data_IF_678769952374
#
_entry.id   IF_678769952374
#
_cell.length_a   1.000
_cell.length_b   1.000
_cell.length_c   1.000
_cell.angle_alpha   90.00
_cell.angle_beta   90.00
_cell.angle_gamma   90.00
#
_symmetry.space_group_name_H-M   'P 1'
#
loop_
_entity.id
_entity.type
_entity.pdbx_description
1 polymer ?
#
# COMPACT_ATOMS: atom_id res chain seq x y z
N UNK A 1 -17.22 -3.01 -19.92
CA UNK A 1 -16.34 -2.80 -21.92
C UNK A 1 -17.52 -2.46 -22.67
N UNK A 2 -17.15 -1.14 -23.18
CA UNK A 2 -17.50 -0.36 -24.17
C UNK A 2 -16.75 -1.46 -24.95
N UNK A 3 -17.45 -1.49 -26.64
CA UNK A 3 -16.59 -2.65 -27.81
C UNK A 3 -16.94 -1.04 -28.55
N UNK A 4 -15.90 -0.27 -29.04
CA UNK A 4 -15.61 0.36 -30.14
C UNK A 4 -14.62 0.62 -30.44
N UNK A 5 -14.08 0.82 -31.84
CA UNK A 5 -12.88 0.98 -32.55
C UNK A 5 -11.86 2.05 -32.42
N UNK A 6 -12.25 3.10 -31.49
CA UNK A 6 -10.92 4.03 -30.59
C UNK A 6 -10.74 3.84 -29.11
N UNK A 7 -11.31 2.71 -28.52
CA UNK A 7 -10.95 2.34 -27.31
C UNK A 7 -9.67 2.25 -27.16
N UNK A 8 -8.43 2.72 -26.40
CA UNK A 8 -7.26 2.11 -25.72
C UNK A 8 -7.78 1.07 -24.78
N UNK A 9 -7.65 0.04 -24.98
CA UNK A 9 -7.51 -1.33 -23.98
C UNK A 9 -6.13 -0.23 -22.70
N UNK A 10 -6.48 -0.10 -21.74
CA UNK A 10 -5.41 -0.26 -20.94
C UNK A 10 -5.92 -1.46 -19.68
N UNK A 11 -4.86 -1.91 -19.64
CA UNK A 11 -4.72 -2.70 -18.74
C UNK A 11 -4.23 -2.18 -17.16
N UNK A 12 -5.05 -2.33 -16.17
CA UNK A 12 -4.18 -2.42 -14.75
C UNK A 12 -3.79 -3.08 -14.55
N UNK A 13 -2.34 -3.31 -13.78
CA UNK A 13 -1.28 -4.03 -13.64
C UNK A 13 -1.10 -3.64 -12.56
N UNK A 14 -1.15 -4.68 -11.02
CA UNK A 14 -0.34 -4.25 -9.29
C UNK A 14 0.66 -4.74 -9.32
N UNK A 15 1.81 -4.48 -8.86
CA UNK A 15 2.78 -4.80 -9.39
C UNK A 15 3.33 -4.84 -7.49
N UNK A 16 3.82 -5.77 -6.74
CA UNK A 16 3.77 -5.93 -5.40
C UNK A 16 4.17 -6.98 -4.69
N UNK A 17 4.42 -7.31 -3.30
CA UNK A 17 5.12 -8.82 -2.68
C UNK A 17 4.34 -9.29 -2.47
N UNK A 18 2.84 -8.89 -2.88
CA UNK A 18 1.98 -10.02 -2.12
C UNK A 18 1.08 -11.22 -3.13
N UNK A 19 1.19 -12.08 -2.89
CA UNK A 19 0.76 -13.45 -3.80
C UNK A 19 -0.70 -13.11 -3.40
N UNK A 20 -1.69 -13.14 -2.22
CA UNK A 20 -2.64 -12.85 -1.92
C UNK A 20 -3.65 -11.98 -2.88
N UNK A 21 -3.23 -11.00 -3.44
CA UNK A 21 -3.32 -9.89 -4.33
C UNK A 21 -4.18 -10.63 -5.32
N UNK A 22 -3.29 -11.92 -5.98
CA UNK A 22 -3.53 -12.44 -7.14
C UNK A 22 -5.12 -12.90 -7.01
N UNK A 23 -5.62 -13.25 -5.89
CA UNK A 23 -7.33 -14.28 -4.95
C UNK A 23 -7.93 -13.04 -5.09
N UNK A 24 -7.79 -11.86 -4.32
CA UNK A 24 -8.14 -10.79 -4.26
C UNK A 24 -8.77 -9.83 -5.43
N UNK A 25 -7.86 -9.92 -6.78
CA UNK A 25 -7.92 -9.47 -7.87
C UNK A 25 -8.91 -10.30 -8.71
N UNK A 26 -9.06 -11.10 -8.52
CA UNK A 26 -9.99 -12.39 -9.16
C UNK A 26 -11.20 -12.50 -8.47
N UNK A 27 -11.60 -11.82 -7.40
CA UNK A 27 -13.14 -11.68 -7.15
C UNK A 27 -14.23 -10.49 -8.00
N UNK A 28 -15.21 -10.34 -7.97
CA UNK A 28 -16.06 -10.35 -8.61
C UNK A 28 -15.87 -8.43 -8.42
N UNK A 29 -16.05 -8.23 -7.17
CA UNK A 29 -15.95 -6.53 -7.07
C UNK A 29 -14.77 -5.69 -7.48
N UNK A 30 -13.26 -6.42 -7.61
CA UNK A 30 -12.39 -6.20 -7.80
C UNK A 30 -11.78 -6.21 -9.49
N UNK A 31 -12.36 -7.32 -10.22
CA UNK A 31 -11.44 -7.75 -11.09
C UNK A 31 -11.97 -7.00 -12.58
N UNK A 32 -12.79 -6.04 -12.23
CA UNK A 32 -12.70 -5.13 -13.39
C UNK A 32 -12.13 -4.19 -13.43
N UNK A 33 -11.16 -4.13 -12.36
CA UNK A 33 -10.67 -2.52 -12.12
C UNK A 33 -9.02 -3.14 -11.97
N UNK A 34 -8.59 -4.44 -11.77
CA UNK A 34 -7.29 -4.75 -11.79
C UNK A 34 -7.52 -6.02 -12.71
N UNK A 35 -6.62 -6.13 -13.54
CA UNK A 35 -6.52 -7.29 -14.73
C UNK A 35 -5.27 -8.18 -14.47
N UNK A 36 -4.01 -7.67 -14.19
CA UNK A 36 -3.03 -8.77 -13.75
C UNK A 36 -2.60 -8.04 -12.15
N UNK A 37 -1.93 -9.41 -11.58
CA UNK A 37 -1.31 -8.75 -10.38
C UNK A 37 0.14 -9.69 -10.78
N UNK A 38 1.32 -8.73 -10.36
CA UNK A 38 2.35 -9.72 -10.19
C UNK A 38 3.28 -9.12 -9.19
N UNK A 39 4.04 -10.21 -8.77
CA UNK A 39 5.06 -9.86 -7.41
C UNK A 39 6.13 -9.61 -8.14
N UNK A 40 7.15 -9.26 -7.16
CA UNK A 40 8.39 -8.92 -7.79
C UNK A 40 9.59 -9.64 -7.92
N UNK A 41 8.84 -11.10 -7.37
CA UNK A 41 10.04 -12.19 -8.11
C UNK A 41 9.43 -12.46 -9.68
N UNK A 42 8.16 -12.09 -9.91
CA UNK A 42 7.83 -12.71 -11.16
C UNK A 42 8.35 -11.13 -12.17
N UNK A 43 8.15 -9.76 -11.69
CA UNK A 43 9.18 -8.93 -12.77
C UNK A 43 10.38 -9.23 -12.58
N UNK A 44 11.20 -9.33 -11.45
CA UNK A 44 12.69 -9.84 -11.60
C UNK A 44 12.94 -10.92 -12.91
N UNK A 45 11.62 -12.07 -12.64
CA UNK A 45 11.88 -13.09 -13.89
C UNK A 45 11.44 -12.57 -15.24
N UNK A 46 10.84 -11.73 -15.55
CA UNK A 46 10.75 -11.05 -16.72
C UNK A 46 11.67 -9.89 -17.27
N UNK A 47 12.51 -9.40 -16.26
CA UNK A 47 14.00 -8.89 -16.56
C UNK A 47 15.09 -9.52 -17.03
N UNK A 48 15.18 -11.09 -16.70
CA UNK A 48 16.09 -11.94 -16.63
C UNK A 48 15.74 -12.27 -18.00
N UNK A 49 14.72 -12.53 -17.83
CA UNK A 49 14.00 -13.01 -19.37
C UNK A 49 14.22 -11.87 -20.50
N UNK A 50 14.49 -11.22 -20.22
CA UNK A 50 14.82 -9.88 -21.27
C UNK A 50 16.00 -9.32 -21.67
N UNK A 51 16.89 -10.25 -20.86
CA UNK A 51 18.35 -9.47 -20.49
C UNK A 51 18.33 -8.42 -19.73
N UNK A 52 17.61 -7.49 -19.15
CA UNK A 52 17.66 -6.25 -18.41
C UNK A 52 18.32 -6.34 -17.44
N UNK A 53 19.36 -6.21 -16.58
CA UNK A 53 20.09 -6.02 -15.59
C UNK A 53 20.37 -4.66 -15.34
N UNK A 54 19.08 -4.59 -13.74
CA UNK A 54 18.75 -3.17 -13.43
C UNK A 54 20.05 -2.62 -12.90
N UNK A 55 21.25 -3.24 -12.79
CA UNK A 55 21.95 -2.66 -12.47
C UNK A 55 22.85 -1.81 -13.47
N UNK A 56 22.83 -1.82 -14.95
CA UNK A 56 22.66 -1.23 -15.65
C UNK A 56 21.88 -0.23 -15.94
N UNK A 57 20.72 -0.29 -15.56
CA UNK A 57 19.94 1.04 -15.76
C UNK A 57 20.24 2.36 -15.02
N UNK A 58 20.70 3.22 -15.65
CA UNK A 58 21.21 4.55 -14.82
C UNK A 58 19.85 4.95 -14.18
N UNK A 59 20.65 5.94 -12.98
CA UNK A 59 19.97 6.68 -11.91
C UNK A 59 19.24 7.68 -12.93
N UNK A 60 17.62 7.20 -12.62
CA UNK A 60 16.57 7.81 -13.28
C UNK A 60 16.54 9.09 -12.06
N UNK A 61 15.21 9.94 -12.23
CA UNK A 61 14.87 10.93 -11.73
C UNK A 61 14.11 10.27 -10.43
N UNK A 62 14.45 11.34 -8.92
CA UNK A 62 13.82 10.10 -8.06
C UNK A 62 12.34 9.81 -7.90
N UNK A 63 12.02 9.40 -7.29
CA UNK A 63 10.40 8.96 -7.15
C UNK A 63 9.81 10.21 -6.45
N UNK A 64 9.91 11.50 -6.27
CA UNK A 64 9.21 13.15 -5.72
C UNK A 64 7.85 12.76 -4.57
N UNK A 65 7.17 11.97 -5.39
CA UNK A 65 5.92 11.91 -5.40
C UNK A 65 4.83 11.44 -4.63
N UNK A 66 5.44 10.60 -3.72
CA UNK A 66 5.33 9.75 -2.49
C UNK A 66 5.48 10.41 -1.07
N UNK A 67 4.66 10.41 0.27
CA UNK A 67 4.77 11.27 1.17
C UNK A 67 5.44 10.36 2.40
N UNK A 68 5.91 10.40 2.87
CA UNK A 68 6.66 9.53 3.70
C UNK A 68 5.78 8.61 4.49
N UNK A 69 4.41 9.41 4.59
CA UNK A 69 3.53 8.50 5.12
C UNK A 69 3.56 6.89 4.46
N UNK A 70 2.95 7.30 2.73
CA UNK A 70 2.54 6.76 2.00
C UNK A 70 3.78 5.65 1.33
N UNK A 71 4.99 6.31 2.07
CA UNK A 71 6.43 5.16 2.04
C UNK A 71 6.53 3.99 2.83
N UNK A 72 5.30 5.02 3.93
CA UNK A 72 5.73 3.58 5.26
C UNK A 72 4.93 2.36 5.43
N UNK A 73 3.47 2.60 4.12
CA UNK A 73 2.27 1.56 4.25
C UNK A 73 2.73 0.05 3.68
N UNK A 74 4.10 -0.23 3.83
CA UNK A 74 4.31 -1.66 3.38
C UNK A 74 4.91 -2.08 4.97
N UNK A 75 5.19 -1.22 5.71
CA UNK A 75 5.75 -1.95 7.16
C UNK A 75 4.52 -1.65 7.97
N UNK A 76 4.40 -2.84 8.76
CA UNK A 76 3.62 -3.00 10.13
C UNK A 76 3.30 -1.57 10.58
N UNK A 77 2.31 -0.77 10.85
CA UNK A 77 2.15 0.31 11.58
C UNK A 77 1.82 1.88 11.25
N UNK A 78 2.44 1.61 9.49
CA UNK A 78 2.36 2.38 8.56
C UNK A 78 1.35 2.87 8.28
N UNK A 79 0.65 2.19 7.98
CA UNK A 79 -1.05 2.49 7.23
C UNK A 79 -1.69 3.10 8.89
N UNK A 80 -1.42 2.93 10.08
CA UNK A 80 -1.90 3.14 10.76
C UNK A 80 -1.77 4.72 11.53
N UNK A 81 -0.14 5.03 11.14
CA UNK A 81 0.53 5.96 11.42
C UNK A 81 -0.11 7.17 10.50
N UNK A 82 -0.19 6.59 9.43
CA UNK A 82 -1.02 7.96 8.38
C UNK A 82 -1.89 8.17 8.72
N UNK A 83 -2.52 7.38 9.16
CA UNK A 83 -4.38 8.12 9.50
C UNK A 83 -4.09 9.07 11.46
N UNK A 84 -3.56 8.44 12.06
CA UNK A 84 -3.40 9.22 12.99
C UNK A 84 -2.83 10.56 12.86
N UNK A 85 -1.86 10.87 11.70
CA UNK A 85 -1.23 12.15 10.94
C UNK A 85 -2.24 13.07 10.40
N UNK A 86 -3.25 12.40 9.66
CA UNK A 86 -4.83 13.02 9.03
C UNK A 86 -5.15 13.22 9.67
N UNK A 87 -5.57 12.48 11.08
CA UNK A 87 -6.70 12.54 12.17
C UNK A 87 -6.44 14.04 13.15
N UNK A 88 -4.78 13.83 13.51
CA UNK A 88 -4.18 15.11 13.84
C UNK A 88 -4.27 16.44 13.55
N UNK A 89 -4.55 16.13 12.11
CA UNK A 89 -3.88 17.53 11.01
C UNK A 89 -6.12 17.98 11.01
N UNK A 90 -7.03 17.06 10.91
CA UNK A 90 -8.44 17.87 11.33
C UNK A 90 -8.28 18.29 12.42
N UNK A 91 -8.13 17.66 13.30
CA UNK A 91 -8.63 17.67 15.13
C UNK A 91 -6.53 17.71 15.87
N UNK A 92 -6.27 18.54 16.09
CA UNK A 92 -5.28 18.77 16.71
C UNK A 92 -5.34 17.89 18.33
N UNK A 93 -6.36 17.97 18.87
CA UNK A 93 -6.47 17.96 20.53
C UNK A 93 -7.00 16.48 20.50
N UNK A 94 -7.82 15.51 18.99
CA UNK A 94 -7.83 14.23 19.32
C UNK A 94 -6.58 13.42 19.04
N UNK A 95 -6.80 12.49 20.39
CA UNK A 95 -5.93 11.53 20.27
C UNK A 95 -6.50 10.07 19.78
N UNK A 96 -5.81 9.42 19.41
CA UNK A 96 -5.92 8.13 18.17
C UNK A 96 -5.45 7.68 19.20
N UNK A 97 -6.18 6.37 19.35
CA UNK A 97 -5.27 5.27 19.90
C UNK A 97 -5.78 3.87 18.78
N UNK A 98 -3.98 3.14 19.09
CA UNK A 98 -4.26 2.17 17.70
C UNK A 98 -3.61 0.92 18.42
N UNK A 99 -4.42 -0.24 17.62
CA UNK A 99 -3.97 -1.57 18.34
C UNK A 99 -3.36 -2.17 16.84
N UNK A 100 -2.20 -2.21 16.72
CA UNK A 100 -1.44 -3.17 15.60
C UNK A 100 -1.56 -4.59 16.06
N UNK A 101 -2.03 -6.02 15.27
CA UNK A 101 -1.47 -7.19 15.03
C UNK A 101 -1.32 -7.48 13.38
N UNK A 102 0.11 -8.29 13.93
CA UNK A 102 0.47 -8.83 12.57
C UNK A 102 0.46 -10.55 12.69
N UNK A 103 0.22 -11.07 11.39
CA UNK A 103 0.03 -12.19 11.17
C UNK A 103 -1.80 -12.69 11.37
N UNK A 104 -1.98 -13.95 10.62
CA UNK A 104 -3.90 -13.98 10.55
C UNK A 104 -4.09 -14.06 12.05
N UNK A 105 -3.56 -15.21 12.94
CA UNK A 105 -4.16 -15.62 13.72
C UNK A 105 -4.37 -14.36 14.82
N UNK A 106 -3.11 -13.20 15.41
CA UNK A 106 -2.85 -12.52 16.04
C UNK A 106 -4.36 -11.50 15.31
N UNK A 107 -4.32 -11.09 13.94
CA UNK A 107 -5.33 -10.37 13.69
C UNK A 107 -6.94 -11.00 13.46
N UNK A 108 -6.83 -12.00 13.88
CA UNK A 108 -8.02 -12.86 14.60
C UNK A 108 -8.27 -12.71 15.60
N UNK A 109 -7.32 -12.79 16.69
CA UNK A 109 -7.36 -12.52 18.04
C UNK A 109 -8.25 -11.01 18.34
N UNK A 110 -7.32 -9.88 17.36
CA UNK A 110 -7.59 -8.63 18.13
C UNK A 110 -8.88 -8.84 17.20
N UNK A 111 -9.56 -8.91 16.05
CA UNK A 111 -10.77 -8.62 15.70
C UNK A 111 -12.06 -9.25 16.79
N UNK A 112 -11.81 -10.35 17.42
CA UNK A 112 -12.75 -11.14 18.22
C UNK A 112 -12.40 -10.20 19.45
N UNK A 113 -11.85 -9.67 19.98
CA UNK A 113 -11.20 -8.80 21.04
C UNK A 113 -12.51 -7.43 20.73
N UNK A 114 -12.14 -7.08 19.68
CA UNK A 114 -12.77 -5.40 19.29
C UNK A 114 -14.45 -6.18 19.54
N UNK A 115 -14.70 -7.26 18.83
CA UNK A 115 -16.02 -7.92 19.08
C UNK A 115 -16.61 -7.98 19.90
N UNK A 116 -15.66 -7.68 20.70
CA UNK A 116 -16.08 -8.01 22.74
C UNK A 116 -15.98 -6.73 23.09
N UNK A 117 -16.02 -5.54 21.89
CA UNK A 117 -15.98 -4.14 23.00
C UNK A 117 -14.90 -4.02 23.89
N UNK A 118 -13.65 -4.89 23.89
CA UNK A 118 -12.19 -4.28 24.08
C UNK A 118 -11.31 -2.67 23.70
N UNK A 119 -11.88 -2.88 22.37
CA UNK A 119 -10.94 -1.45 21.65
C UNK A 119 -12.24 -0.87 20.89
N UNK A 120 -12.79 -0.20 21.93
CA UNK A 120 -13.96 1.02 21.24
C UNK A 120 -13.29 1.95 21.59
N UNK A 121 -13.67 2.73 20.40
CA UNK A 121 -12.31 4.21 19.89
C UNK A 121 -11.17 3.95 19.51
N UNK A 122 -11.10 2.55 19.37
CA UNK A 122 -9.63 2.63 18.68
C UNK A 122 -9.47 2.25 17.27
N UNK A 123 -8.60 2.43 16.37
CA UNK A 123 -7.71 2.84 15.29
C UNK A 123 -7.49 0.75 14.91
N UNK A 124 -7.66 -0.22 14.78
CA UNK A 124 -7.21 -1.55 14.57
C UNK A 124 -6.35 -1.54 13.27
N UNK A 125 -5.40 -1.55 13.36
CA UNK A 125 -4.44 -2.50 11.85
C UNK A 125 -4.13 -3.47 11.98
N UNK A 126 -4.17 -4.39 10.82
CA UNK A 126 -3.98 -6.16 10.53
C UNK A 126 -3.20 -6.20 9.27
N UNK A 127 -2.09 -6.41 10.13
CA UNK A 127 -1.32 -7.03 8.60
C UNK A 127 -0.98 -8.31 8.09
N UNK A 128 -1.04 -9.49 7.36
CA UNK A 128 -1.14 -10.62 7.68
C UNK A 128 0.46 -11.10 7.64
N UNK A 129 0.93 -10.29 6.88
CA UNK A 129 2.47 -11.00 7.11
C UNK A 129 3.50 -10.34 7.99
N UNK A 130 4.02 -11.08 8.59
CA UNK A 130 4.72 -10.59 10.22
C UNK A 130 5.61 -9.48 9.67
N UNK A 131 5.74 -8.18 10.50
CA UNK A 131 6.81 -7.01 9.50
C UNK A 131 6.56 -6.19 8.40
N UNK A 132 4.91 -6.52 8.02
CA UNK A 132 4.31 -6.28 6.92
C UNK A 132 4.79 -6.52 5.63
N UNK A 133 3.73 -5.82 4.69
CA UNK A 133 4.03 -6.28 3.07
C UNK A 133 5.85 -6.25 2.59
N UNK A 134 6.36 -5.58 3.33
CA UNK A 134 7.80 -6.02 3.10
C UNK A 134 8.01 -7.83 3.39
N UNK A 135 7.47 -8.23 3.66
CA UNK A 135 7.78 -9.81 4.60
C UNK A 135 6.64 -10.75 3.53
N UNK A 136 6.06 -9.95 2.42
CA UNK A 136 5.16 -10.80 1.60
C UNK A 136 6.00 -11.80 0.59
N UNK A 137 5.17 -12.84 0.63
CA UNK A 137 5.66 -14.37 -0.19
C UNK A 137 5.92 -14.04 -1.43
N UNK A 138 5.90 -12.81 -2.57
CA UNK A 138 6.83 -12.55 -4.22
C UNK A 138 7.60 -11.59 -3.47
N UNK A 139 8.11 -11.11 -2.13
CA UNK A 139 9.99 -10.33 -2.19
C UNK A 139 11.03 -10.92 -2.43
N UNK A 140 11.98 -10.10 -3.15
CA UNK A 140 13.45 -10.63 -3.51
C UNK A 140 14.20 -10.15 -2.34
N UNK A 141 13.61 -9.47 -1.20
CA UNK A 141 14.24 -9.11 -0.33
C UNK A 141 14.17 -9.98 1.39
N UNK A 142 15.23 -9.87 1.79
CA UNK A 142 15.38 -10.18 3.68
C UNK A 142 14.27 -9.31 4.38
N UNK A 143 13.32 -9.42 4.96
CA UNK A 143 12.96 -8.80 5.92
C UNK A 143 13.26 -7.18 6.18
N UNK A 144 14.09 -7.84 7.39
CA UNK A 144 15.08 -6.51 7.55
C UNK A 144 15.55 -5.70 6.85
N UNK A 145 16.20 -6.03 5.73
CA UNK A 145 16.66 -5.61 5.04
C UNK A 145 15.84 -4.44 3.88
N UNK A 146 14.42 -4.84 3.98
CA UNK A 146 13.55 -4.36 3.05
C UNK A 146 12.91 -3.42 4.01
N UNK A 147 13.10 -3.34 5.38
CA UNK A 147 12.36 -2.17 6.24
C UNK A 147 13.08 -1.03 6.29
N UNK A 148 14.76 -1.68 6.41
CA UNK A 148 15.54 -0.83 6.77
C UNK A 148 15.60 0.21 5.38
N UNK A 149 15.52 -0.39 4.45
CA UNK A 149 15.88 0.53 2.69
C UNK A 149 14.38 1.64 3.01
N UNK A 150 12.98 1.00 3.36
CA UNK A 150 11.75 2.00 3.15
C UNK A 150 12.00 2.55 4.14
N UNK A 151 12.67 2.65 5.47
CA UNK A 151 13.09 3.53 6.29
C UNK A 151 13.75 4.22 5.95
N UNK A 152 15.07 4.57 5.31
CA UNK A 152 15.45 5.44 4.65
C UNK A 152 14.91 6.04 3.22
N UNK A 153 13.84 5.34 2.33
CA UNK A 153 13.49 5.81 1.38
C UNK A 153 12.19 7.09 2.55
N UNK A 154 11.95 6.66 3.32
CA UNK A 154 10.66 7.47 4.02
C UNK A 154 11.34 9.00 4.45
N UNK A 155 12.98 9.02 4.83
CA UNK A 155 13.58 10.09 5.30
C UNK A 155 14.25 10.78 4.24
N UNK A 156 13.52 10.45 2.86
CA UNK A 156 14.19 10.98 1.99
C UNK A 156 13.20 11.77 0.80
N UNK A 157 11.46 11.41 1.62
CA UNK A 157 10.40 12.41 1.23
C UNK A 157 10.64 13.38 1.13
N UNK A 158 10.09 14.38 0.03
CA UNK A 158 10.03 15.50 0.46
C UNK A 158 9.07 16.52 0.92
N UNK A 159 7.94 15.29 1.39
CA UNK A 159 6.64 15.73 2.56
C UNK A 159 6.52 14.15 3.29
N UNK A 160 5.73 14.56 4.37
CA UNK A 160 5.43 13.73 5.35
C UNK A 160 4.12 13.39 4.60
N UNK A 161 2.86 14.18 5.00
CA UNK A 161 1.43 13.47 4.50
C UNK A 161 1.29 13.23 3.20
N UNK A 162 0.53 12.67 2.85
CA UNK A 162 -0.47 12.63 1.54
C UNK A 162 -1.23 14.07 1.41
N UNK A 163 -1.97 15.09 2.33
CA UNK A 163 -2.52 16.28 2.19
C UNK A 163 -1.42 17.00 1.62
N UNK A 164 -0.43 16.91 1.73
CA UNK A 164 0.74 17.76 1.77
C UNK A 164 1.22 17.65 0.11
N UNK A 165 0.76 16.71 -0.67
CA UNK A 165 1.08 16.70 -2.14
C UNK A 165 0.52 17.71 -3.18
N UNK A 166 0.38 17.83 -3.91
CA UNK A 166 0.71 18.92 -5.22
C UNK A 166 -0.66 18.27 -5.98
N UNK A 167 -1.06 16.97 -5.72
CA UNK A 167 -2.05 15.91 -6.44
C UNK A 167 -3.59 16.64 -5.50
N UNK A 168 -3.27 17.29 -4.12
CA UNK A 168 -4.58 17.30 -3.52
C UNK A 168 -5.74 18.18 -4.27
N UNK A 169 -5.24 19.09 -4.67
CA UNK A 169 -6.43 20.14 -5.42
C UNK A 169 -6.99 18.96 -6.29
N UNK A 170 -6.18 17.84 -7.01
CA UNK A 170 -7.02 17.01 -8.11
C UNK A 170 -7.86 16.52 -7.75
N UNK A 171 -7.91 15.77 -6.58
CA UNK A 171 -8.79 15.55 -5.70
C UNK A 171 -10.13 16.01 -5.21
N UNK A 172 -9.93 17.25 -4.89
CA UNK A 172 -11.05 18.36 -4.18
C UNK A 172 -11.80 18.35 -5.57
N UNK A 173 -11.10 18.34 -6.98
CA UNK A 173 -12.01 18.48 -7.65
C UNK A 173 -12.64 17.50 -8.53
N UNK A 174 -12.55 16.34 -7.85
CA UNK A 174 -13.31 15.45 -8.42
C UNK A 174 -14.62 15.25 -7.45
N UNK A 175 -15.80 15.21 -8.72
CA UNK A 175 -16.94 14.97 -7.86
C UNK A 175 -17.33 14.26 -6.82
N UNK A 176 -17.74 13.57 -6.03
CA UNK A 176 -18.00 12.83 -5.18
C UNK A 176 -18.79 11.77 -5.71
N UNK A 177 -18.00 10.76 -5.88
CA UNK A 177 -18.56 9.20 -6.27
C UNK A 177 -20.16 9.12 -5.31
N UNK A 178 -21.24 8.89 -5.38
CA UNK A 178 -22.53 8.37 -4.20
C UNK A 178 -21.67 7.02 -4.38
N UNK A 179 -21.59 6.49 -3.33
CA UNK A 179 -21.18 4.97 -3.16
C UNK A 179 -22.34 4.49 -2.70
N UNK A 180 -23.45 4.12 -3.56
CA UNK A 180 -24.71 3.46 -3.20
C UNK A 180 -24.18 1.91 -3.09
#
# INVERSE_FOLDING_TARGET
RLVGSEMCIRDSVFVGPCAAKKLEASRKSIRSYVDFVLTFEEVAGMFDAKGVDWKDIPEGEPLFRASADGRGFAVSGGVAQAVVHAVKRIDPEREVKVVNAEGLQNCKKMLQMAKAGKYNGYLLEGMACPGGCVAGAGTLQVVKKAAAALEKMKGEASFTESSDSKYQSRLESLEKFDVE
#
